data_IF_278668716596
#
_entry.id   IF_278668716596
#
_cell.length_a   1.000
_cell.length_b   1.000
_cell.length_c   1.000
_cell.angle_alpha   90.00
_cell.angle_beta   90.00
_cell.angle_gamma   90.00
#
_symmetry.space_group_name_H-M   'P 1'
#
loop_
_entity.id
_entity.type
_entity.pdbx_description
1 polymer ?
#
# COMPACT_ATOMS: atom_id res chain seq x y z
N UNK A 1 27.67 -7.44 -14.29
CA UNK A 1 26.57 -7.15 -14.41
C UNK A 1 26.05 -6.38 -15.38
N UNK A 2 25.17 -6.70 -16.01
CA UNK A 2 24.36 -5.80 -17.59
C UNK A 2 23.62 -3.90 -17.23
N UNK A 3 24.12 -3.24 -16.65
CA UNK A 3 23.42 -1.77 -16.21
C UNK A 3 22.60 -1.33 -17.94
N UNK A 4 23.12 -2.29 -18.80
CA UNK A 4 22.11 -1.34 -19.73
C UNK A 4 20.72 -1.43 -20.14
N UNK A 5 20.16 -2.39 -19.33
CA UNK A 5 18.70 -2.55 -19.15
C UNK A 5 17.93 -1.62 -18.39
N UNK A 6 18.75 -0.97 -17.22
CA UNK A 6 18.40 0.40 -16.86
C UNK A 6 18.16 1.57 -17.57
N UNK A 7 19.31 1.54 -18.73
CA UNK A 7 19.29 2.78 -19.63
C UNK A 7 18.18 2.45 -20.96
N UNK A 8 17.96 1.38 -21.09
CA UNK A 8 17.08 1.03 -22.06
C UNK A 8 15.53 1.09 -21.37
N UNK A 9 15.22 1.33 -19.91
CA UNK A 9 13.99 1.08 -19.36
C UNK A 9 13.96 2.77 -18.78
N UNK A 10 15.27 4.02 -19.09
CA UNK A 10 14.40 5.28 -19.34
C UNK A 10 14.94 5.51 -17.87
N UNK A 11 15.50 4.65 -16.96
CA UNK A 11 15.90 4.91 -15.36
C UNK A 11 16.97 6.26 -15.43
N UNK A 12 16.62 6.81 -14.11
CA UNK A 12 16.98 8.13 -14.28
C UNK A 12 18.70 7.78 -13.89
N UNK A 13 19.79 8.74 -14.80
CA UNK A 13 21.28 8.21 -14.43
C UNK A 13 21.43 8.75 -12.48
N UNK A 14 20.86 9.16 -11.95
CA UNK A 14 21.45 9.56 -10.79
C UNK A 14 21.04 8.15 -9.87
N UNK A 15 20.01 7.83 -10.16
CA UNK A 15 19.21 6.04 -9.45
C UNK A 15 20.21 5.39 -10.22
N UNK A 16 20.82 4.96 -11.36
CA UNK A 16 21.73 4.45 -12.10
C UNK A 16 22.80 4.20 -10.84
N UNK A 17 23.77 5.80 -10.90
CA UNK A 17 24.76 5.98 -10.12
C UNK A 17 24.67 5.40 -8.56
N UNK A 18 23.41 5.50 -8.07
CA UNK A 18 23.30 5.44 -7.06
C UNK A 18 23.24 3.54 -6.64
N UNK A 19 23.17 2.56 -7.60
CA UNK A 19 22.63 1.18 -7.30
C UNK A 19 24.30 0.42 -8.10
N UNK A 20 24.73 1.52 -8.59
CA UNK A 20 26.46 1.26 -8.69
C UNK A 20 27.11 1.31 -7.54
N UNK A 21 26.78 1.94 -6.97
CA UNK A 21 27.73 2.18 -5.40
C UNK A 21 27.06 0.67 -4.39
N UNK A 22 25.77 -0.06 -4.75
CA UNK A 22 25.63 -0.40 -3.71
C UNK A 22 25.26 -1.49 -4.51
N UNK A 23 26.12 -3.13 -4.69
CA UNK A 23 26.20 -3.86 -5.66
C UNK A 23 25.26 -5.05 -5.33
N UNK A 24 25.01 -5.57 -3.89
CA UNK A 24 23.39 -5.91 -3.62
C UNK A 24 22.23 -5.33 -4.09
N UNK A 25 21.87 -4.35 -4.33
CA UNK A 25 21.03 -3.63 -4.49
C UNK A 25 20.59 -3.54 -5.56
N UNK A 26 22.24 -3.43 -6.24
CA UNK A 26 22.01 -3.44 -8.06
C UNK A 26 21.56 -4.78 -8.69
N UNK A 27 21.83 -6.16 -7.49
CA UNK A 27 21.91 -7.23 -8.38
C UNK A 27 20.51 -7.76 -8.07
N UNK A 28 19.62 -7.20 -7.17
CA UNK A 28 18.17 -7.84 -6.76
C UNK A 28 17.43 -6.64 -7.54
N UNK A 29 17.85 -5.66 -8.01
CA UNK A 29 16.97 -4.34 -8.55
C UNK A 29 16.82 -4.49 -10.22
N UNK A 30 17.95 -5.12 -10.69
CA UNK A 30 17.96 -6.44 -11.70
C UNK A 30 16.88 -7.39 -11.57
N UNK A 31 17.16 -8.35 -10.90
CA UNK A 31 16.07 -9.42 -10.85
C UNK A 31 14.90 -8.93 -10.68
N UNK A 32 14.43 -8.10 -10.07
CA UNK A 32 12.87 -7.76 -10.50
C UNK A 32 12.79 -6.97 -11.96
N UNK A 33 13.91 -6.30 -12.30
CA UNK A 33 13.88 -6.21 -13.89
C UNK A 33 13.42 -7.11 -14.72
N UNK A 34 14.06 -8.11 -14.52
CA UNK A 34 13.61 -9.39 -15.16
C UNK A 34 12.33 -10.45 -14.90
N UNK A 35 11.99 -10.39 -13.69
CA UNK A 35 11.12 -11.22 -13.35
C UNK A 35 9.77 -10.51 -12.74
N UNK A 36 9.57 -9.31 -12.72
CA UNK A 36 8.20 -8.22 -12.58
C UNK A 36 8.53 -7.03 -13.34
N UNK A 37 7.23 -6.87 -13.50
CA UNK A 37 6.88 -5.96 -14.22
C UNK A 37 5.92 -4.61 -13.26
N UNK A 38 7.63 -3.53 -13.27
CA UNK A 38 7.65 -2.50 -12.82
C UNK A 38 8.13 -1.02 -13.70
N UNK A 39 6.66 -0.26 -13.46
CA UNK A 39 7.31 1.31 -14.84
C UNK A 39 8.35 1.56 -14.06
N UNK A 40 8.82 3.09 -14.50
CA UNK A 40 9.55 3.74 -13.84
C UNK A 40 9.96 4.29 -12.92
N UNK A 41 7.98 4.93 -12.49
CA UNK A 41 7.93 5.45 -11.32
C UNK A 41 8.22 4.58 -10.40
N UNK A 42 7.44 3.56 -10.15
CA UNK A 42 7.37 2.42 -9.36
C UNK A 42 9.06 1.86 -8.82
N UNK A 43 9.72 1.51 -10.12
CA UNK A 43 11.16 0.96 -10.17
C UNK A 43 11.99 2.56 -8.93
N UNK A 44 11.92 3.56 -9.20
CA UNK A 44 11.93 4.86 -8.72
C UNK A 44 11.92 4.65 -6.80
N UNK A 45 10.66 4.45 -6.91
CA UNK A 45 9.92 4.12 -5.78
C UNK A 45 10.30 3.32 -4.80
N UNK A 46 10.51 1.86 -5.76
CA UNK A 46 11.39 1.05 -4.89
C UNK A 46 12.52 0.96 -4.10
N UNK A 47 13.32 2.15 -5.08
CA UNK A 47 14.84 2.24 -4.76
C UNK A 47 14.97 3.45 -3.63
N UNK A 48 14.11 4.21 -3.93
CA UNK A 48 13.99 5.18 -2.99
C UNK A 48 13.67 4.21 -1.17
N UNK A 49 12.30 4.04 -1.20
CA UNK A 49 11.84 3.16 0.02
C UNK A 49 13.29 2.06 0.39
N UNK A 50 13.43 1.36 -0.37
CA UNK A 50 14.01 0.59 0.12
C UNK A 50 15.47 1.25 1.18
N UNK A 51 16.33 2.30 0.45
CA UNK A 51 16.82 3.26 1.01
C UNK A 51 16.44 3.56 2.54
N UNK A 52 15.26 4.49 2.03
CA UNK A 52 15.02 5.26 3.37
C UNK A 52 14.42 3.97 4.91
N UNK A 53 14.07 2.50 4.29
CA UNK A 53 13.66 1.86 5.45
C UNK A 53 15.52 0.87 5.74
N UNK A 54 16.30 0.88 4.85
CA UNK A 54 17.54 0.70 5.36
C UNK A 54 18.48 1.60 6.34
N UNK A 55 18.36 2.94 6.22
CA UNK A 55 18.55 3.82 6.71
C UNK A 55 17.47 4.01 8.36
N UNK A 56 16.51 3.43 8.38
CA UNK A 56 15.59 3.98 9.36
C UNK A 56 16.06 2.77 10.33
N UNK A 57 16.35 1.64 9.69
CA UNK A 57 16.04 0.00 10.33
C UNK A 57 17.66 -0.42 10.81
N UNK A 58 18.67 0.53 9.99
CA UNK A 58 20.33 -0.33 10.01
C UNK A 58 20.37 -1.19 9.27
N UNK A 59 19.55 -1.88 8.60
CA UNK A 59 19.60 -3.14 8.57
C UNK A 59 19.88 -3.12 6.66
N UNK A 60 21.11 -4.39 5.90
CA UNK A 60 21.31 -4.18 4.86
C UNK A 60 20.12 -4.41 4.00
N UNK A 61 20.91 -4.50 2.93
CA UNK A 61 19.35 -4.71 1.60
C UNK A 61 18.59 -6.03 1.81
N UNK A 62 19.67 -6.81 1.34
CA UNK A 62 19.22 -8.42 1.77
C UNK A 62 18.45 -8.50 2.90
N UNK A 63 18.76 -8.54 4.34
CA UNK A 63 17.81 -9.19 5.01
C UNK A 63 16.38 -7.81 4.81
N UNK A 64 16.11 -6.81 4.71
CA UNK A 64 14.54 -5.85 3.90
C UNK A 64 13.87 -7.07 2.83
N UNK A 65 14.82 -7.29 1.83
CA UNK A 65 14.54 -7.90 1.43
C UNK A 65 13.56 -9.59 1.53
N UNK A 66 14.86 -10.30 2.38
CA UNK A 66 14.04 -11.79 2.59
C UNK A 66 13.24 -11.28 3.98
N UNK A 67 12.84 -10.31 5.04
CA UNK A 67 11.81 -10.00 5.68
C UNK A 67 10.88 -9.94 5.38
N UNK A 68 10.99 -9.14 4.15
CA UNK A 68 9.59 -9.18 3.26
C UNK A 68 8.80 -10.09 2.48
N UNK A 69 9.77 -11.25 2.10
CA UNK A 69 9.38 -12.34 1.56
C UNK A 69 9.70 -11.81 -0.17
N UNK A 70 10.70 -10.98 -0.24
CA UNK A 70 10.33 -10.46 -1.68
C UNK A 70 11.32 -11.62 -2.76
N UNK A 71 11.96 -12.48 -2.30
CA UNK A 71 12.48 -13.98 -3.20
C UNK A 71 11.66 -14.89 -3.09
N UNK A 72 10.35 -15.12 -2.01
CA UNK A 72 9.14 -15.69 -2.68
C UNK A 72 8.27 -14.74 -3.52
N UNK A 73 8.35 -14.49 -3.61
CA UNK A 73 7.12 -13.12 -4.57
C UNK A 73 7.94 -13.14 -6.46
N UNK A 74 9.17 -13.45 -6.03
CA UNK A 74 9.86 -13.52 -7.46
C UNK A 74 10.07 -14.79 -7.90
N UNK A 75 10.40 -15.79 -7.11
CA UNK A 75 10.32 -17.06 -7.71
C UNK A 75 9.14 -17.76 -8.02
N UNK A 76 7.47 -17.30 -7.32
CA UNK A 76 6.45 -17.74 -7.34
C UNK A 76 6.16 -17.99 -9.15
N UNK A 77 6.11 -19.24 -9.53
CA UNK A 77 5.33 -19.39 -10.77
C UNK A 77 3.85 -19.24 -11.46
N UNK A 78 3.35 -18.75 -10.39
CA UNK A 78 1.79 -19.31 -10.35
C UNK A 78 1.18 -17.16 -10.53
N UNK A 79 2.22 -16.38 -10.01
CA UNK A 79 1.96 -15.15 -10.37
C UNK A 79 2.26 -14.29 -11.64
N UNK A 80 1.67 -13.71 -12.40
CA UNK A 80 2.26 -13.10 -13.70
C UNK A 80 3.28 -11.80 -13.20
N UNK A 81 3.98 -11.41 -13.84
CA UNK A 81 4.97 -10.35 -13.73
C UNK A 81 4.49 -9.07 -13.23
N UNK A 82 3.52 -8.73 -13.40
CA UNK A 82 2.37 -7.42 -13.25
C UNK A 82 2.20 -7.57 -11.74
N UNK A 83 1.52 -8.54 -11.51
CA UNK A 83 0.86 -9.25 -9.90
C UNK A 83 2.19 -9.07 -9.17
N UNK A 84 3.30 -9.81 -9.48
CA UNK A 84 5.08 -9.80 -8.88
C UNK A 84 4.88 -8.33 -8.30
N UNK A 85 5.31 -7.60 -9.45
CA UNK A 85 5.67 -5.98 -9.70
C UNK A 85 4.61 -4.97 -8.64
N UNK A 86 3.41 -5.64 -8.27
CA UNK A 86 2.10 -4.61 -7.36
C UNK A 86 2.20 -5.22 -5.77
N UNK A 87 2.86 -6.82 -5.91
CA UNK A 87 2.61 -7.63 -4.63
C UNK A 87 4.10 -6.70 -4.07
N UNK A 88 5.15 -6.69 -4.67
CA UNK A 88 6.38 -6.03 -4.04
C UNK A 88 6.28 -4.05 -3.70
N UNK A 89 6.03 -3.63 -4.67
CA UNK A 89 5.31 -2.22 -4.05
C UNK A 89 4.67 -2.34 -3.05
N UNK A 90 3.68 -3.20 -3.17
CA UNK A 90 2.78 -3.17 -1.34
C UNK A 90 3.27 -3.52 -0.47
N UNK A 91 4.44 -4.67 -0.57
CA UNK A 91 5.03 -5.11 0.64
C UNK A 91 6.02 -3.74 1.03
N UNK A 92 6.65 -3.45 -0.24
CA UNK A 92 7.80 -2.25 -0.08
C UNK A 92 7.03 -0.75 1.03
N UNK A 93 6.05 -0.72 0.77
CA UNK A 93 5.15 0.37 1.35
C UNK A 93 4.61 0.59 2.42
N UNK A 94 4.12 -0.53 2.78
CA UNK A 94 3.61 -1.70 4.27
C UNK A 94 4.72 -1.12 5.07
N UNK A 95 5.82 -1.90 4.84
CA UNK A 95 7.22 -1.67 5.22
C UNK A 95 7.79 -0.12 5.56
N UNK A 96 7.55 0.86 4.35
CA UNK A 96 8.16 2.31 4.72
C UNK A 96 7.09 2.78 5.14
N UNK A 97 5.88 2.32 5.49
CA UNK A 97 5.15 3.34 6.47
C UNK A 97 3.81 2.40 7.37
N UNK A 98 4.66 1.91 8.25
CA UNK A 98 4.30 0.70 8.79
C UNK A 98 2.87 1.31 9.69
N UNK A 99 2.69 2.33 10.50
CA UNK A 99 1.66 3.07 10.90
C UNK A 99 0.44 3.28 9.63
N UNK A 100 1.24 3.90 8.70
CA UNK A 100 -0.44 4.28 8.07
C UNK A 100 -0.78 3.18 7.11
N UNK A 101 0.15 2.03 6.78
CA UNK A 101 -0.40 0.36 6.45
C UNK A 101 -1.44 -0.06 7.64
N UNK A 102 -1.50 0.05 9.02
CA UNK A 102 -2.18 -0.46 9.66
C UNK A 102 -3.26 0.31 10.13
N UNK A 103 -3.09 1.58 9.84
CA UNK A 103 -4.62 2.87 9.70
C UNK A 103 -5.51 2.41 8.72
N UNK A 104 -5.15 2.12 7.57
CA UNK A 104 -5.53 1.75 6.21
C UNK A 104 -6.40 0.83 6.27
N UNK A 105 -5.68 -0.56 7.14
CA UNK A 105 -6.02 -1.62 7.02
C UNK A 105 -7.41 -1.77 7.97
N UNK A 106 -6.98 -1.03 9.32
CA UNK A 106 -8.35 -0.77 10.20
C UNK A 106 -9.78 0.05 9.36
N UNK A 107 -8.82 0.64 8.59
CA UNK A 107 -10.35 1.99 7.88
C UNK A 107 -10.93 0.96 6.78
N UNK A 108 -10.41 -0.06 6.03
CA UNK A 108 -10.93 -0.97 5.02
C UNK A 108 -11.95 -1.70 5.58
N UNK A 109 -11.45 -2.59 6.84
CA UNK A 109 -12.44 -3.37 7.63
C UNK A 109 -13.61 -2.45 7.78
N UNK A 110 -13.53 -1.40 8.73
CA UNK A 110 -14.66 -0.45 8.89
C UNK A 110 -15.23 -0.36 7.74
N UNK A 111 -14.98 0.09 6.95
CA UNK A 111 -15.66 0.66 5.59
C UNK A 111 -16.32 -0.45 5.21
N UNK A 112 -15.42 -1.89 4.85
CA UNK A 112 -16.66 -3.76 4.60
C UNK A 112 -17.32 -3.31 5.55
N UNK A 113 -17.53 -3.59 7.12
CA UNK A 113 -18.26 -3.85 7.81
C UNK A 113 -20.12 -2.75 7.77
N UNK A 114 -19.56 -1.41 7.24
CA UNK A 114 -20.54 -0.64 7.51
C UNK A 114 -20.66 -0.89 6.34
N UNK A 115 -20.59 -1.34 4.89
CA UNK A 115 -21.26 -0.93 3.41
C UNK A 115 -21.87 -2.54 4.39
N UNK A 116 -21.32 -3.70 4.61
CA UNK A 116 -22.29 -5.19 4.89
C UNK A 116 -23.93 -5.08 5.42
N UNK A 117 -23.51 -3.79 6.91
CA UNK A 117 -24.49 -3.87 8.13
C UNK A 117 -25.24 -2.99 7.26
N UNK A 118 -25.36 -2.28 6.20
CA UNK A 118 -25.89 -0.90 6.41
C UNK A 118 -26.16 -0.57 4.40
N UNK A 119 -25.75 -1.43 3.78
CA UNK A 119 -25.95 -0.80 2.32
C UNK A 119 -25.44 0.55 1.85
N UNK A 120 -24.94 1.27 3.11
CA UNK A 120 -24.32 2.61 2.59
C UNK A 120 -22.69 2.67 1.92
N UNK A 121 -22.30 3.66 2.22
CA UNK A 121 -20.50 3.84 1.96
C UNK A 121 -20.22 4.75 3.04
N UNK A 122 -18.60 4.29 3.61
CA UNK A 122 -18.24 5.40 4.98
C UNK A 122 -16.68 5.54 3.69
N UNK A 123 -16.67 6.81 3.95
CA UNK A 123 -15.54 7.33 3.49
C UNK A 123 -14.68 8.79 4.68
N UNK A 124 -13.16 7.75 4.61
CA UNK A 124 -12.33 8.17 5.72
C UNK A 124 -11.19 9.41 4.66
N UNK A 125 -11.16 10.10 5.55
CA UNK A 125 -10.14 11.39 5.10
C UNK A 125 -8.76 10.37 4.52
N UNK A 126 -8.09 11.35 3.88
CA UNK A 126 -7.05 11.08 3.13
C UNK A 126 -5.62 11.11 3.96
N UNK A 127 -5.06 10.25 4.18
CA UNK A 127 -3.78 10.33 4.91
C UNK A 127 -4.31 10.42 6.23
N UNK A 128 -5.57 10.06 6.49
CA UNK A 128 -5.74 9.69 7.96
C UNK A 128 -5.60 11.22 8.69
N UNK A 129 -5.64 12.39 7.96
CA UNK A 129 -5.26 13.66 8.39
C UNK A 129 -6.92 14.58 8.13
N UNK A 130 -7.45 15.26 9.67
CA UNK A 130 -8.56 15.10 10.27
C UNK A 130 -9.36 14.63 10.75
N UNK A 131 -10.54 14.96 11.48
CA UNK A 131 -11.18 14.72 12.79
C UNK A 131 -12.20 13.97 12.20
N UNK A 132 -12.92 13.73 11.16
CA UNK A 132 -13.95 13.67 10.18
C UNK A 132 -14.34 12.43 9.19
N UNK A 133 -15.57 11.64 9.17
CA UNK A 133 -15.57 11.07 8.11
C UNK A 133 -16.83 11.16 7.22
N UNK A 134 -17.63 11.15 5.76
CA UNK A 134 -18.20 11.10 5.25
C UNK A 134 -18.98 9.86 4.47
N UNK A 135 -20.08 10.11 5.61
CA UNK A 135 -20.94 8.76 5.04
C UNK A 135 -21.97 8.97 4.06
N UNK A 136 -22.55 7.99 3.20
CA UNK A 136 -23.05 8.13 2.17
C UNK A 136 -24.41 7.02 1.76
N UNK A 137 -25.77 7.29 0.86
CA UNK A 137 -26.63 6.71 1.14
C UNK A 137 -27.01 6.96 -0.87
N UNK A 138 -27.37 5.41 -1.20
CA UNK A 138 -28.26 6.15 -2.42
C UNK A 138 -29.74 5.76 -2.37
N UNK A 139 -30.35 6.75 -2.55
CA UNK A 139 -32.33 6.36 -2.18
C UNK A 139 -32.89 6.53 -3.88
N UNK A 140 -33.85 5.79 -3.77
CA UNK A 140 -34.54 5.61 -5.03
C UNK A 140 -36.04 5.72 -4.87
N UNK A 141 -36.48 5.81 -3.74
CA UNK A 141 -38.19 5.55 -3.19
C UNK A 141 -37.97 6.07 -2.11
N UNK A 142 -39.28 6.92 -1.45
CA UNK A 142 -39.28 6.72 0.13
C UNK A 142 -39.32 5.79 1.10
N UNK A 143 -39.29 4.07 0.28
CA UNK A 143 -39.21 3.45 1.69
C UNK A 143 -37.61 3.11 1.90
N UNK A 144 -36.98 3.80 1.14
CA UNK A 144 -35.22 3.66 1.07
C UNK A 144 -34.87 4.89 2.55
N UNK A 145 -35.55 5.74 2.51
CA UNK A 145 -35.24 6.84 3.92
C UNK A 145 -35.90 5.48 5.03
N UNK A 146 -37.14 5.57 5.42
CA UNK A 146 -36.96 4.61 6.22
C UNK A 146 -36.29 3.62 6.70
N UNK A 147 -35.82 3.03 5.66
CA UNK A 147 -34.81 1.56 6.04
C UNK A 147 -33.73 2.37 6.24
N UNK A 148 -33.20 3.82 5.65
CA UNK A 148 -31.96 4.45 5.87
C UNK A 148 -31.94 4.71 7.49
N UNK A 149 -33.02 5.33 8.06
CA UNK A 149 -33.15 5.69 9.39
C UNK A 149 -33.36 4.45 10.66
N UNK A 150 -33.66 3.54 10.41
CA UNK A 150 -33.56 2.26 11.29
C UNK A 150 -31.99 1.79 11.15
N UNK A 151 -31.70 1.77 9.44
CA UNK A 151 -29.73 1.41 9.28
C UNK A 151 -29.14 2.30 10.04
N UNK A 152 -29.26 3.27 10.01
CA UNK A 152 -28.41 4.58 11.07
C UNK A 152 -28.09 4.04 12.10
N UNK A 153 -29.29 3.94 13.06
CA UNK A 153 -29.51 3.45 14.17
C UNK A 153 -29.21 2.29 14.82
N UNK A 154 -28.80 1.49 13.66
CA UNK A 154 -28.31 0.23 14.11
C UNK A 154 -26.92 0.02 14.42
N UNK A 155 -26.43 1.01 13.16
CA UNK A 155 -24.81 1.14 12.91
C UNK A 155 -24.04 2.24 14.00
N UNK A 156 -25.04 2.75 14.51
CA UNK A 156 -24.24 3.79 15.78
C UNK A 156 -22.76 3.05 16.32
N UNK A 157 -22.74 2.04 16.93
CA UNK A 157 -21.32 1.24 17.42
C UNK A 157 -20.46 1.25 16.55
N UNK A 158 -20.78 1.16 15.29
CA UNK A 158 -19.52 1.04 13.88
C UNK A 158 -19.01 2.75 14.18
N UNK A 159 -20.13 3.12 13.76
CA UNK A 159 -19.59 4.84 13.09
C UNK A 159 -18.89 5.52 14.79
N UNK A 160 -19.48 5.14 16.05
CA UNK A 160 -18.36 5.29 17.20
C UNK A 160 -16.66 4.64 17.13
N UNK A 161 -17.26 3.66 16.96
CA UNK A 161 -15.45 2.85 16.88
C UNK A 161 -15.29 3.71 15.42
N UNK A 162 -15.32 4.43 14.26
CA UNK A 162 -14.89 4.75 13.35
C UNK A 162 -14.41 6.23 13.64
N UNK A 163 -15.20 6.91 15.02
CA UNK A 163 -14.64 8.53 14.68
C UNK A 163 -13.11 7.87 16.01
N UNK A 164 -13.46 7.02 17.14
CA UNK A 164 -12.10 6.81 18.11
C UNK A 164 -11.09 6.55 17.03
N UNK A 165 -10.70 5.18 16.25
CA UNK A 165 -9.76 5.13 14.91
C UNK A 165 -9.19 6.27 14.42
N UNK A 166 -10.56 7.16 14.37
CA UNK A 166 -9.66 8.66 13.84
C UNK A 166 -9.42 9.63 14.91
N UNK A 167 -9.86 9.71 16.10
CA UNK A 167 -9.18 10.48 17.03
C UNK A 167 -7.66 9.85 17.90
N UNK A 168 -7.39 8.66 17.94
CA UNK A 168 -6.65 8.09 18.52
C UNK A 168 -5.10 8.03 17.75
N UNK A 169 -5.46 8.51 16.57
CA UNK A 169 -4.39 8.71 15.49
C UNK A 169 -4.08 9.92 15.02
N UNK A 170 -4.72 11.14 15.68
CA UNK A 170 -4.47 12.68 14.94
C UNK A 170 -3.34 12.76 15.88
#
# INVERSE_FOLDING_TARGET
MDISILEKRGINPKIVGFLQKEPKLLEFALSILEKADLNTNSFKNFVRYTREIGLREGKPFDEIFESAGFFKILDDVTLSEKTKGEELMTRLYNLRYPFWSKKQAAFTKLKNRFCAATGGEITFPDFAEGNSFKISFTIKNDDDIEKIERTIASALPLLKESLKEIKENS
#
